data_IF_310923826826
#
_entry.id   IF_310923826826
#
_cell.length_a   1.000
_cell.length_b   1.000
_cell.length_c   1.000
_cell.angle_alpha   90.00
_cell.angle_beta   90.00
_cell.angle_gamma   90.00
#
_symmetry.space_group_name_H-M   'P 1'
#
loop_
_entity.id
_entity.type
_entity.pdbx_description
1 polymer ?
#
# COMPACT_ATOMS: atom_id res chain seq x y z
N UNK A 1 20.39 -35.05 -22.96
CA UNK A 1 20.31 -35.98 -22.19
C UNK A 1 20.78 -35.42 -20.71
N UNK A 2 20.43 -33.73 -20.43
CA UNK A 2 21.43 -32.98 -18.85
C UNK A 2 19.66 -32.85 -17.94
N UNK A 3 18.79 -33.19 -18.57
CA UNK A 3 17.46 -32.24 -17.81
C UNK A 3 16.70 -33.31 -17.29
N UNK A 4 16.94 -34.15 -17.34
CA UNK A 4 16.36 -34.92 -15.95
C UNK A 4 17.32 -35.56 -14.46
N UNK A 5 18.62 -34.97 -14.46
CA UNK A 5 19.15 -35.11 -13.27
C UNK A 5 18.93 -34.02 -12.35
N UNK A 6 18.55 -32.74 -12.60
CA UNK A 6 18.12 -31.48 -11.65
C UNK A 6 17.06 -31.67 -10.98
N UNK A 7 16.21 -32.82 -11.55
CA UNK A 7 14.83 -32.95 -10.86
C UNK A 7 14.94 -33.93 -9.45
N UNK A 8 16.00 -35.03 -9.63
CA UNK A 8 16.20 -35.75 -8.69
C UNK A 8 17.26 -35.64 -7.66
N UNK A 9 17.82 -34.34 -7.80
CA UNK A 9 18.57 -33.70 -6.60
C UNK A 9 17.69 -32.42 -6.18
N UNK A 10 16.76 -32.38 -6.60
CA UNK A 10 15.48 -31.18 -5.88
C UNK A 10 15.14 -32.02 -5.02
N UNK A 11 14.19 -32.98 -5.58
CA UNK A 11 13.78 -34.00 -4.82
C UNK A 11 13.93 -35.15 -3.79
N UNK A 12 15.25 -35.11 -3.65
CA UNK A 12 16.24 -35.66 -2.73
C UNK A 12 16.50 -34.78 -1.63
N UNK A 13 16.86 -33.34 -1.97
CA UNK A 13 16.76 -31.97 -0.94
C UNK A 13 14.98 -31.97 -0.30
N UNK A 14 14.21 -32.32 -0.85
CA UNK A 14 12.51 -32.19 -0.31
C UNK A 14 12.81 -33.66 0.63
N UNK A 15 13.14 -34.35 -0.03
CA UNK A 15 12.72 -35.63 1.31
C UNK A 15 13.46 -35.54 2.13
N UNK A 16 14.79 -35.07 2.46
CA UNK A 16 15.76 -35.42 3.42
C UNK A 16 15.23 -34.26 4.75
N UNK A 17 14.49 -33.12 4.19
CA UNK A 17 13.63 -32.48 5.00
C UNK A 17 12.82 -32.88 5.78
N UNK A 18 11.70 -33.84 5.16
CA UNK A 18 10.95 -34.18 5.86
C UNK A 18 11.60 -35.56 6.55
N UNK A 19 12.79 -35.46 6.56
CA UNK A 19 13.35 -36.72 7.77
C UNK A 19 13.87 -36.70 8.98
N UNK A 20 13.94 -35.28 9.30
CA UNK A 20 14.38 -34.40 10.45
C UNK A 20 13.15 -35.37 11.78
N UNK A 21 13.53 -35.91 12.46
CA UNK A 21 13.03 -36.71 13.25
C UNK A 21 12.41 -35.70 14.19
N UNK A 22 10.76 -35.38 14.17
CA UNK A 22 10.29 -35.16 15.26
C UNK A 22 10.64 -35.37 16.51
N UNK A 23 11.53 -34.77 17.47
CA UNK A 23 12.01 -34.78 18.41
C UNK A 23 10.44 -34.85 19.60
N UNK A 24 10.19 -36.23 19.99
CA UNK A 24 8.66 -35.99 20.96
C UNK A 24 9.30 -35.19 22.15
N UNK A 25 9.20 -33.61 21.69
CA UNK A 25 9.15 -33.17 23.03
C UNK A 25 8.33 -33.53 24.11
N UNK A 26 8.93 -34.04 25.07
CA UNK A 26 8.99 -34.70 26.64
C UNK A 26 8.14 -33.31 27.39
N UNK A 27 7.11 -33.58 27.37
CA UNK A 27 5.80 -32.21 27.97
C UNK A 27 5.91 -31.83 29.18
N UNK A 28 7.39 -31.95 30.28
CA UNK A 28 7.53 -31.64 31.19
C UNK A 28 8.99 -30.87 31.22
N UNK A 29 9.25 -30.40 30.22
CA UNK A 29 10.43 -29.44 30.32
C UNK A 29 9.96 -28.12 30.68
N UNK A 30 10.22 -27.83 32.06
CA UNK A 30 10.13 -26.60 32.67
C UNK A 30 10.18 -25.30 31.46
N UNK A 31 9.00 -24.59 30.73
CA UNK A 31 9.06 -23.85 29.89
C UNK A 31 9.88 -22.49 30.62
N UNK A 32 10.70 -22.12 29.74
CA UNK A 32 11.84 -20.98 30.39
C UNK A 32 11.06 -19.39 30.78
N UNK A 33 10.84 -19.41 32.35
CA UNK A 33 10.16 -18.25 32.93
C UNK A 33 10.42 -17.45 31.93
N UNK A 34 8.98 -17.29 31.17
CA UNK A 34 8.31 -16.26 31.02
C UNK A 34 9.52 -14.80 31.02
N UNK A 35 9.76 -13.95 29.59
CA UNK A 35 10.11 -12.79 30.19
C UNK A 35 9.00 -11.60 30.50
N UNK A 36 9.18 -10.70 31.33
CA UNK A 36 8.48 -10.26 32.08
C UNK A 36 8.34 -8.94 30.89
N UNK A 37 8.64 -8.37 29.78
CA UNK A 37 8.89 -8.23 28.89
C UNK A 37 7.72 -8.57 27.95
N UNK A 38 7.66 -9.74 27.69
CA UNK A 38 7.00 -10.53 26.77
C UNK A 38 5.50 -10.65 27.07
N UNK A 39 5.36 -10.56 28.18
CA UNK A 39 4.06 -10.78 28.62
C UNK A 39 3.27 -9.49 29.91
N UNK A 40 3.97 -8.61 29.18
CA UNK A 40 3.43 -7.17 29.65
C UNK A 40 2.30 -6.63 28.81
N UNK A 41 0.80 -6.92 29.26
CA UNK A 41 -0.03 -6.51 28.96
C UNK A 41 0.16 -4.99 28.52
N UNK A 42 0.78 -3.99 29.68
CA UNK A 42 0.68 -2.83 29.31
C UNK A 42 1.80 -1.96 28.05
N UNK A 43 3.04 -3.21 28.15
CA UNK A 43 3.94 -2.61 26.79
C UNK A 43 3.49 -3.17 25.45
N UNK A 44 2.25 -4.28 25.21
CA UNK A 44 1.82 -4.39 24.61
C UNK A 44 0.16 -3.37 23.54
N UNK A 45 -0.15 -2.53 25.51
CA UNK A 45 -0.77 -1.48 24.90
C UNK A 45 0.22 -0.37 24.14
N UNK A 46 1.48 -0.27 24.72
CA UNK A 46 1.98 1.17 24.12
C UNK A 46 2.35 0.71 22.58
N UNK A 47 3.30 -0.65 22.49
CA UNK A 47 3.33 -1.05 21.24
C UNK A 47 2.06 -0.95 20.40
N UNK A 48 1.00 -1.01 20.96
CA UNK A 48 -0.25 -0.96 19.77
C UNK A 48 -0.83 0.47 19.53
N UNK A 49 -0.33 1.68 20.67
CA UNK A 49 -0.77 2.93 20.38
C UNK A 49 0.09 3.65 19.69
N UNK A 50 1.56 3.18 19.99
CA UNK A 50 2.62 4.28 19.39
C UNK A 50 3.22 3.35 17.94
N UNK A 51 2.07 2.74 17.79
CA UNK A 51 2.34 1.36 16.47
C UNK A 51 4.07 1.06 16.35
N UNK A 52 4.68 0.57 17.52
CA UNK A 52 6.02 0.39 17.49
C UNK A 52 6.68 1.28 16.96
N UNK A 53 6.62 2.27 17.24
CA UNK A 53 7.89 3.35 17.15
C UNK A 53 8.12 3.73 18.33
N UNK A 54 9.27 2.59 18.62
CA UNK A 54 10.11 2.55 19.73
C UNK A 54 11.11 3.75 20.27
N UNK A 55 10.69 5.05 19.24
CA UNK A 55 11.57 6.71 19.80
C UNK A 55 10.22 6.84 20.70
N UNK A 56 8.94 7.03 19.95
CA UNK A 56 8.15 7.52 20.62
C UNK A 56 7.37 6.59 22.02
N UNK A 57 7.70 5.77 22.28
CA UNK A 57 7.40 4.95 22.74
C UNK A 57 8.27 5.21 23.99
N UNK A 58 9.76 5.11 23.84
CA UNK A 58 10.74 5.60 24.82
C UNK A 58 10.90 7.23 25.27
N UNK A 59 9.98 7.86 24.02
CA UNK A 59 9.78 9.49 24.69
C UNK A 59 8.61 9.30 25.70
N UNK A 60 7.49 9.02 25.56
CA UNK A 60 6.78 8.55 26.73
C UNK A 60 7.07 7.93 27.94
N UNK A 61 7.88 6.78 27.78
CA UNK A 61 8.33 5.91 29.24
C UNK A 61 9.18 7.15 29.70
N UNK A 62 10.19 7.96 29.57
CA UNK A 62 11.11 8.85 30.17
C UNK A 62 10.14 10.05 30.79
N UNK A 63 8.85 10.48 29.87
CA UNK A 63 8.07 11.64 30.94
C UNK A 63 7.28 11.08 31.69
N UNK A 64 6.73 9.29 31.37
CA UNK A 64 6.03 8.91 32.64
C UNK A 64 6.22 7.85 33.56
N UNK A 65 7.62 7.14 33.45
CA UNK A 65 8.17 6.21 34.30
C UNK A 65 8.26 6.86 35.73
N UNK A 66 8.11 7.67 36.35
CA UNK A 66 8.77 8.51 37.30
C UNK A 66 7.04 8.52 37.96
N UNK A 67 5.50 8.55 37.13
CA UNK A 67 4.24 9.37 37.60
C UNK A 67 3.77 7.47 38.14
N UNK A 68 3.66 8.64 39.79
CA UNK A 68 2.32 7.28 40.93
C UNK A 68 1.54 7.21 40.09
N UNK A 69 0.36 7.68 39.48
CA UNK A 69 -0.88 7.46 38.88
C UNK A 69 -1.22 7.87 37.65
N UNK A 70 -2.28 7.18 36.99
CA UNK A 70 -2.76 7.23 35.78
C UNK A 70 -3.07 9.26 35.36
N UNK A 71 -3.62 9.85 36.11
CA UNK A 71 -3.82 11.28 36.42
C UNK A 71 -2.53 12.23 36.35
N UNK A 72 -1.47 11.38 36.46
CA UNK A 72 -0.40 11.77 36.55
C UNK A 72 0.52 11.74 35.29
N UNK A 73 0.04 11.17 34.40
CA UNK A 73 0.79 10.87 33.11
C UNK A 73 0.73 11.96 32.05
N UNK A 74 1.69 12.32 31.57
CA UNK A 74 1.81 13.11 30.41
C UNK A 74 1.19 12.84 29.19
N UNK A 75 -0.13 12.88 28.74
CA UNK A 75 -1.13 12.54 27.90
C UNK A 75 -0.78 13.38 26.19
N UNK A 76 0.61 14.55 26.63
CA UNK A 76 0.99 15.36 25.45
C UNK A 76 0.73 14.97 24.23
N UNK A 77 1.98 13.55 24.30
CA UNK A 77 1.60 12.44 23.05
C UNK A 77 0.77 11.96 21.88
N UNK A 78 -0.60 12.00 22.77
CA UNK A 78 -1.09 11.98 21.92
C UNK A 78 -2.35 12.57 20.91
N UNK A 79 -2.44 12.02 19.94
CA UNK A 79 -3.04 13.22 19.31
C UNK A 79 -5.02 13.34 19.76
N UNK A 80 -4.86 12.80 20.76
CA UNK A 80 -6.45 12.86 21.48
C UNK A 80 -6.54 12.08 22.99
N UNK A 81 -7.31 12.67 24.20
CA UNK A 81 -7.43 11.71 25.27
C UNK A 81 -7.56 10.47 24.72
N UNK A 82 -8.86 10.36 23.98
CA UNK A 82 -9.59 9.09 23.63
C UNK A 82 -8.27 8.22 22.96
N UNK A 83 -7.75 8.68 22.28
CA UNK A 83 -6.45 7.23 22.12
C UNK A 83 -5.78 6.91 23.65
N UNK A 84 -5.76 7.53 24.54
CA UNK A 84 -5.08 7.03 25.82
C UNK A 84 -5.69 6.09 26.47
N UNK A 85 -6.99 5.71 26.57
CA UNK A 85 -8.01 5.04 26.81
C UNK A 85 -7.80 3.52 26.88
N UNK A 86 -7.47 2.99 25.70
CA UNK A 86 -6.72 1.64 25.48
C UNK A 86 -5.63 1.51 26.18
N UNK A 87 -4.57 2.19 26.62
CA UNK A 87 -3.71 1.85 27.04
C UNK A 87 -3.62 2.24 28.74
N UNK A 88 -4.45 3.39 29.07
CA UNK A 88 -4.95 3.17 30.86
C UNK A 88 -5.64 1.65 31.03
N UNK A 89 -6.22 1.34 30.04
CA UNK A 89 -7.18 0.14 30.61
C UNK A 89 -5.84 -1.01 30.67
N UNK A 90 -5.04 -1.25 29.72
CA UNK A 90 -4.22 -2.17 29.46
C UNK A 90 -2.80 -2.27 30.60
N UNK A 91 -2.54 -0.84 30.95
CA UNK A 91 -1.49 -0.60 31.89
C UNK A 91 -1.79 -0.26 32.83
N UNK A 92 -1.93 -1.18 34.13
CA UNK A 92 -2.11 -1.13 35.69
C UNK A 92 -0.63 0.07 35.90
N UNK A 93 -0.98 0.35 37.27
CA UNK A 93 -0.11 1.22 37.87
C UNK A 93 1.22 0.91 37.95
N UNK A 94 1.74 -0.42 38.28
CA UNK A 94 2.77 -0.82 38.17
C UNK A 94 3.35 -1.44 36.97
N UNK A 95 2.19 -1.68 35.74
CA UNK A 95 2.86 -2.19 34.41
C UNK A 95 2.98 -1.40 33.44
N UNK A 96 3.14 -0.05 34.02
CA UNK A 96 3.79 1.14 33.08
C UNK A 96 5.17 0.86 33.41
N UNK A 97 5.66 0.97 34.83
CA UNK A 97 6.82 0.68 34.94
C UNK A 97 7.61 -0.22 34.74
N UNK A 98 6.93 -1.20 34.33
CA UNK A 98 8.02 -2.64 34.08
C UNK A 98 7.43 -2.25 32.24
N UNK A 99 6.59 -1.77 32.02
CA UNK A 99 6.42 -1.85 30.35
C UNK A 99 7.69 -0.61 29.83
N UNK A 100 7.89 0.24 30.79
CA UNK A 100 9.09 1.53 30.39
C UNK A 100 10.27 0.89 30.65
N UNK A 101 10.40 0.08 31.58
CA UNK A 101 11.95 -1.19 31.91
C UNK A 101 12.18 -1.55 30.88
N UNK A 102 11.27 -2.29 30.12
CA UNK A 102 11.62 -3.18 28.85
C UNK A 102 11.56 -2.10 27.60
N UNK A 103 11.18 -1.11 27.91
CA UNK A 103 10.98 0.17 26.58
C UNK A 103 12.44 1.00 26.64
N UNK A 104 13.75 0.56 27.90
CA UNK A 104 14.84 1.70 27.92
C UNK A 104 15.95 0.10 27.70
N UNK A 105 15.41 -1.11 27.39
CA UNK A 105 16.57 -1.94 26.92
C UNK A 105 16.53 -1.78 25.88
N UNK A 106 15.83 -1.02 24.88
CA UNK A 106 16.13 -1.01 23.02
C UNK A 106 15.10 -1.84 22.54
N UNK A 107 14.78 -1.89 21.65
CA UNK A 107 13.30 -2.27 20.80
C UNK A 107 13.30 -3.79 20.73
N UNK A 108 11.75 -3.65 21.90
CA UNK A 108 12.10 -5.34 22.35
C UNK A 108 10.71 -5.39 21.25
N UNK A 109 10.33 -6.99 21.13
CA UNK A 109 9.14 -7.62 20.70
C UNK A 109 8.40 -7.53 21.83
N UNK A 110 7.55 -7.19 21.77
CA UNK A 110 6.08 -7.35 22.60
C UNK A 110 5.54 -8.29 23.04
N UNK A 111 5.70 -9.18 21.92
CA UNK A 111 5.38 -10.69 22.04
C UNK A 111 6.53 -11.89 21.66
N UNK A 112 7.47 -11.36 21.77
CA UNK A 112 9.01 -12.14 22.10
C UNK A 112 8.66 -13.75 21.74
N UNK A 113 7.97 -14.36 23.21
CA UNK A 113 7.39 -15.65 23.10
C UNK A 113 6.93 -16.18 22.07
N UNK A 114 5.60 -15.16 21.96
CA UNK A 114 4.66 -15.87 20.94
C UNK A 114 5.74 -16.20 19.51
N UNK A 115 6.48 -15.08 18.91
CA UNK A 115 7.51 -15.57 18.01
C UNK A 115 8.77 -16.14 17.86
N UNK A 116 9.00 -16.55 18.92
CA UNK A 116 9.75 -17.60 18.97
C UNK A 116 8.93 -19.02 19.01
N UNK A 117 7.94 -18.87 19.54
CA UNK A 117 6.82 -20.67 19.34
C UNK A 117 6.59 -20.42 18.08
N UNK A 118 6.29 -19.32 17.76
CA UNK A 118 6.01 -19.51 16.02
C UNK A 118 7.05 -19.76 14.93
N UNK A 119 8.13 -19.31 15.46
CA UNK A 119 9.11 -19.14 14.63
C UNK A 119 9.79 -21.09 14.76
N UNK A 120 9.80 -21.44 15.44
CA UNK A 120 10.24 -22.63 16.26
C UNK A 120 8.62 -23.26 15.36
N UNK A 121 7.67 -23.27 14.96
CA UNK A 121 6.62 -23.95 14.46
C UNK A 121 6.68 -24.03 13.05
N UNK A 122 6.73 -22.57 12.64
CA UNK A 122 6.91 -22.52 11.09
C UNK A 122 8.30 -22.91 10.53
N UNK A 123 8.93 -23.66 11.25
CA UNK A 123 10.51 -24.02 10.61
C UNK A 123 11.45 -22.89 10.16
N UNK A 124 11.36 -21.98 11.57
CA UNK A 124 12.40 -20.71 11.03
C UNK A 124 12.00 -19.30 10.79
N UNK A 125 12.84 -18.16 11.01
CA UNK A 125 12.67 -16.77 11.05
C UNK A 125 11.77 -16.68 9.59
N UNK A 126 12.72 -17.06 8.51
CA UNK A 126 11.64 -16.47 7.12
C UNK A 126 10.37 -17.28 7.06
N UNK A 127 10.68 -18.30 7.31
CA UNK A 127 9.39 -18.58 6.96
C UNK A 127 8.16 -18.53 7.81
N UNK A 128 8.35 -17.89 9.06
CA UNK A 128 7.58 -16.83 9.39
C UNK A 128 6.98 -15.75 9.60
N UNK A 129 8.46 -14.95 8.92
CA UNK A 129 8.32 -13.79 8.02
C UNK A 129 7.01 -13.77 6.41
N UNK A 130 7.70 -14.44 6.41
CA UNK A 130 6.47 -15.43 4.73
C UNK A 130 5.18 -15.60 5.15
N UNK A 131 5.10 -16.04 6.59
CA UNK A 131 3.84 -16.19 7.08
C UNK A 131 3.11 -15.37 7.54
N UNK A 132 3.97 -14.17 7.95
CA UNK A 132 3.13 -12.90 8.58
C UNK A 132 2.50 -12.04 7.74
N UNK A 133 3.32 -11.86 6.65
CA UNK A 133 3.23 -11.63 5.67
C UNK A 133 2.16 -11.64 4.25
N UNK A 134 2.57 -13.37 3.99
CA UNK A 134 1.69 -13.72 3.25
C UNK A 134 0.15 -14.17 3.64
N UNK A 135 0.51 -14.38 4.77
CA UNK A 135 -1.01 -14.10 5.81
C UNK A 135 -1.88 -13.12 6.01
N UNK A 136 -1.47 -11.80 4.77
CA UNK A 136 -2.40 -10.62 5.18
C UNK A 136 -2.70 -10.47 3.60
N UNK A 137 -2.64 -11.64 2.50
CA UNK A 137 -3.70 -11.28 1.33
C UNK A 137 -4.86 -12.01 1.46
N UNK A 138 -5.56 -11.15 2.46
CA UNK A 138 -7.05 -11.63 2.00
C UNK A 138 -7.96 -10.47 0.42
N UNK A 139 -7.76 -11.70 -0.01
CA UNK A 139 -8.85 -11.62 -1.32
C UNK A 139 -9.99 -11.80 -0.69
N UNK A 140 -10.83 -11.06 0.03
CA UNK A 140 -12.41 -11.80 0.12
C UNK A 140 -13.08 -11.93 -1.46
N UNK A 141 -13.48 -13.23 -1.51
CA UNK A 141 -14.03 -13.61 -2.48
C UNK A 141 -15.45 -13.15 -1.73
N UNK A 142 -16.11 -12.42 -2.56
CA UNK A 142 -17.94 -12.04 -1.89
C UNK A 142 -18.34 -13.73 -1.94
N UNK A 143 -18.56 -13.69 -0.79
CA UNK A 143 -19.23 -14.75 -0.12
C UNK A 143 -18.53 -16.10 0.70
N UNK A 144 -17.37 -15.63 0.64
CA UNK A 144 -16.36 -16.65 1.53
C UNK A 144 -16.82 -15.84 2.79
N UNK A 145 -17.60 -16.66 4.01
CA UNK A 145 -17.42 -16.19 5.27
C UNK A 145 -16.29 -16.22 5.93
N UNK A 146 -15.38 -17.53 5.81
CA UNK A 146 -14.42 -17.46 6.40
C UNK A 146 -13.46 -16.73 6.09
N UNK A 147 -12.64 -15.57 6.27
CA UNK A 147 -11.37 -15.46 5.87
C UNK A 147 -9.81 -16.17 5.89
N UNK A 148 -9.22 -16.79 4.79
CA UNK A 148 -8.35 -17.81 5.06
C UNK A 148 -7.15 -17.44 6.30
N UNK A 149 -7.71 -16.08 6.27
CA UNK A 149 -6.23 -15.65 7.95
C UNK A 149 -6.85 -16.30 9.23
N UNK A 150 -8.38 -16.55 9.17
CA UNK A 150 -8.67 -16.77 10.94
C UNK A 150 -8.34 -18.49 10.95
N UNK A 151 -8.21 -19.43 9.61
CA UNK A 151 -8.03 -20.61 9.60
C UNK A 151 -6.55 -20.81 9.96
N UNK A 152 -5.91 -20.25 9.88
CA UNK A 152 -4.28 -20.14 9.19
C UNK A 152 -3.73 -20.07 10.91
N UNK A 153 -4.18 -18.45 11.35
CA UNK A 153 -4.06 -18.23 12.50
C UNK A 153 -4.61 -19.11 14.00
N UNK A 154 -6.20 -19.40 13.42
CA UNK A 154 -6.26 -20.54 14.40
C UNK A 154 -5.76 -21.37 15.00
N UNK A 155 -4.67 -22.57 14.01
CA UNK A 155 -4.07 -23.09 13.77
C UNK A 155 -2.73 -23.21 14.62
N UNK A 156 -1.85 -21.66 14.26
CA UNK A 156 -1.27 -21.17 15.08
C UNK A 156 -1.66 -21.02 16.44
N UNK A 157 -2.48 -20.73 16.93
CA UNK A 157 -3.29 -20.06 18.49
C UNK A 157 -3.66 -21.82 19.21
N UNK A 158 -3.94 -22.84 18.22
CA UNK A 158 -4.03 -24.42 18.93
C UNK A 158 -2.82 -24.76 18.89
N UNK A 159 -2.13 -24.80 18.01
CA UNK A 159 -0.62 -25.52 18.17
C UNK A 159 0.80 -24.70 18.51
N UNK A 160 0.47 -23.33 18.08
CA UNK A 160 1.32 -22.59 18.75
C UNK A 160 2.03 -22.67 20.36
N UNK A 161 1.57 -23.17 21.36
CA UNK A 161 1.82 -23.61 22.60
C UNK A 161 1.14 -22.39 23.28
N UNK A 162 1.00 -22.11 24.66
CA UNK A 162 0.48 -21.30 25.51
C UNK A 162 0.95 -20.27 25.37
N UNK A 163 2.75 -19.93 24.40
CA UNK A 163 3.17 -18.87 24.61
C UNK A 163 2.58 -17.72 23.37
N UNK A 164 1.11 -17.94 22.72
CA UNK A 164 0.33 -17.27 21.69
C UNK A 164 -1.03 -17.52 22.16
N UNK A 165 -1.54 -16.83 23.22
CA UNK A 165 -2.78 -16.79 24.10
C UNK A 165 -4.11 -15.94 23.01
N UNK A 166 -4.41 -14.76 21.88
CA UNK A 166 -4.70 -14.44 21.49
C UNK A 166 -4.18 -13.88 20.10
N UNK A 167 -4.98 -14.00 19.33
CA UNK A 167 -5.08 -12.93 17.87
C UNK A 167 -3.85 -11.65 17.89
N UNK A 168 -3.93 -10.52 19.26
CA UNK A 168 -3.29 -9.58 19.40
C UNK A 168 -1.70 -9.96 19.33
N UNK A 169 -1.45 -10.86 20.70
CA UNK A 169 0.07 -11.48 20.19
C UNK A 169 0.96 -11.76 19.35
N UNK A 170 -0.01 -12.75 18.65
CA UNK A 170 0.08 -13.06 16.95
C UNK A 170 0.92 -11.92 16.81
N UNK A 171 0.02 -11.06 16.37
CA UNK A 171 0.12 -9.95 15.39
C UNK A 171 1.35 -9.18 15.97
N UNK A 172 1.69 -8.99 17.65
CA UNK A 172 2.86 -8.42 17.85
C UNK A 172 3.82 -9.21 17.42
N UNK A 173 3.71 -11.04 17.14
CA UNK A 173 4.70 -11.49 16.76
C UNK A 173 5.08 -11.32 15.65
N UNK A 174 4.30 -10.57 14.79
CA UNK A 174 4.50 -10.77 13.30
C UNK A 174 5.20 -9.40 13.30
N UNK A 175 5.10 -8.50 13.78
CA UNK A 175 5.48 -7.40 13.57
C UNK A 175 7.03 -7.11 13.81
N UNK A 176 7.45 -8.16 14.69
CA UNK A 176 8.87 -8.32 15.12
C UNK A 176 9.50 -9.14 14.06
N UNK A 177 8.45 -10.05 12.96
CA UNK A 177 9.11 -11.29 12.00
C UNK A 177 9.70 -10.74 11.40
N UNK A 178 9.85 -9.40 11.24
CA UNK A 178 11.24 -8.61 10.40
C UNK A 178 12.76 -8.83 9.81
N UNK A 179 12.85 -10.14 9.07
CA UNK A 179 14.01 -10.51 9.48
C UNK A 179 15.34 -9.40 9.22
N UNK A 180 15.67 -8.93 10.15
CA UNK A 180 16.71 -7.81 10.30
C UNK A 180 18.21 -8.24 9.04
N UNK A 181 18.30 -9.60 8.81
CA UNK A 181 19.42 -9.93 7.77
C UNK A 181 18.26 -10.23 6.38
N UNK A 182 17.13 -9.68 6.35
CA UNK A 182 16.57 -9.90 4.93
C UNK A 182 17.73 -9.14 3.76
N UNK A 183 17.77 -9.18 2.42
CA UNK A 183 18.06 -8.46 1.97
C UNK A 183 17.26 -7.78 1.04
N UNK A 184 16.83 -6.47 1.36
CA UNK A 184 16.02 -5.12 1.18
C UNK A 184 16.37 -4.55 -0.37
N UNK A 185 15.52 -4.67 -1.29
CA UNK A 185 15.45 -3.93 -2.65
C UNK A 185 15.93 -2.19 -2.36
N UNK A 186 15.38 -1.60 -1.17
CA UNK A 186 15.70 -0.57 -0.61
C UNK A 186 16.01 -0.22 0.47
N UNK A 187 17.19 -0.01 1.18
CA UNK A 187 17.41 -0.75 2.80
C UNK A 187 16.98 0.76 3.38
N UNK A 188 16.75 1.73 2.61
CA UNK A 188 16.31 2.76 3.73
C UNK A 188 14.80 3.01 3.85
N UNK A 189 13.94 2.39 3.24
CA UNK A 189 12.68 2.33 3.05
C UNK A 189 12.18 1.48 4.24
N UNK A 190 12.87 0.03 4.81
CA UNK A 190 12.54 -0.98 5.77
C UNK A 190 12.04 -0.90 6.69
N UNK A 191 11.83 0.40 7.19
CA UNK A 191 10.93 1.06 8.62
C UNK A 191 10.10 1.64 8.18
N UNK A 192 9.33 1.50 7.00
CA UNK A 192 8.06 2.32 6.07
C UNK A 192 7.54 0.63 6.04
N UNK A 193 6.44 0.40 6.82
CA UNK A 193 5.96 -1.20 7.51
C UNK A 193 5.27 -1.31 5.58
N UNK A 194 4.85 -0.34 5.07
CA UNK A 194 3.66 -0.74 3.74
C UNK A 194 4.72 -1.03 2.75
N UNK A 195 5.77 -0.38 2.82
CA UNK A 195 7.14 -0.93 1.95
C UNK A 195 7.76 -2.06 2.44
N UNK A 196 7.79 -2.49 3.22
CA UNK A 196 8.16 -3.37 3.99
C UNK A 196 7.63 -5.14 3.74
N UNK A 197 5.96 -4.78 3.38
CA UNK A 197 4.98 -5.44 3.35
C UNK A 197 4.97 -5.83 1.83
N UNK A 198 5.12 -4.51 1.20
CA UNK A 198 5.01 -4.89 -0.57
C UNK A 198 6.53 -5.29 -0.76
N UNK A 199 7.72 -5.12 -0.13
CA UNK A 199 9.21 -6.25 -0.47
C UNK A 199 8.64 -7.37 -0.44
N UNK A 200 8.34 -7.62 0.57
CA UNK A 200 7.92 -8.90 1.46
C UNK A 200 7.24 -9.98 0.53
N UNK A 201 6.33 -9.25 -0.39
CA UNK A 201 5.10 -9.78 -0.88
C UNK A 201 6.02 -10.07 -2.46
N UNK A 202 6.28 -9.11 -3.08
CA UNK A 202 6.75 -8.86 -4.62
C UNK A 202 8.51 -8.84 -4.91
N UNK A 203 9.16 -8.95 -3.89
CA UNK A 203 10.35 -9.43 -3.95
C UNK A 203 10.98 -8.22 -5.27
N UNK A 204 12.33 -9.03 -5.47
CA UNK A 204 12.41 -8.00 -6.73
C UNK A 204 11.80 -7.28 -7.45
N UNK A 205 10.35 -7.71 -7.64
CA UNK A 205 9.32 -7.13 -8.62
C UNK A 205 9.09 -5.42 -7.71
N UNK A 206 9.35 -5.15 -6.61
CA UNK A 206 8.90 -4.24 -5.99
C UNK A 206 9.28 -2.66 -6.15
N UNK A 207 10.41 -2.36 -6.99
CA UNK A 207 10.78 -0.95 -7.58
C UNK A 207 10.26 -0.80 -8.62
N UNK A 208 9.65 -1.79 -9.21
CA UNK A 208 8.97 -2.44 -10.45
C UNK A 208 7.41 -1.58 -10.65
N UNK A 209 7.07 -1.84 -9.85
CA UNK A 209 5.50 -1.83 -9.21
C UNK A 209 5.61 -0.69 -8.18
N UNK A 210 6.74 0.26 -7.25
CA UNK A 210 6.40 1.07 -7.21
C UNK A 210 6.62 1.92 -8.11
N UNK A 211 7.65 2.34 -9.54
CA UNK A 211 7.26 3.06 -9.99
C UNK A 211 6.03 3.30 -10.77
N UNK A 212 5.43 2.14 -11.14
CA UNK A 212 4.37 1.81 -12.14
C UNK A 212 3.18 2.41 -10.91
N UNK A 213 3.12 2.18 -9.96
CA UNK A 213 2.52 3.07 -8.79
C UNK A 213 2.23 4.38 -8.79
N UNK A 214 3.58 4.93 -8.61
CA UNK A 214 3.57 6.61 -9.00
C UNK A 214 3.51 7.12 -10.19
N UNK A 215 3.41 6.67 -11.27
CA UNK A 215 3.07 6.75 -12.34
C UNK A 215 1.80 7.10 -13.02
N UNK A 216 0.97 6.38 -11.97
CA UNK A 216 0.09 5.54 -12.42
C UNK A 216 -0.69 4.60 -13.39
N UNK A 217 0.71 3.75 -13.71
CA UNK A 217 0.47 3.02 -14.66
C UNK A 217 -0.37 1.53 -13.93
N UNK A 218 0.16 1.23 -12.52
CA UNK A 218 -0.12 0.39 -11.72
C UNK A 218 -0.77 0.51 -10.43
N UNK A 219 -2.11 -0.15 -10.33
CA UNK A 219 -3.39 -0.52 -9.13
C UNK A 219 -2.53 -0.36 -7.72
N UNK A 220 -3.16 0.11 -6.31
CA UNK A 220 -2.99 -0.78 -5.24
C UNK A 220 -2.50 -2.50 -5.40
N UNK A 221 -1.60 -2.81 -5.00
CA UNK A 221 -1.47 -4.07 -4.64
C UNK A 221 -3.08 -4.56 -3.12
N UNK A 222 -3.98 -5.14 -3.75
CA UNK A 222 -4.97 -5.39 -2.56
C UNK A 222 -4.74 -5.30 -1.32
N UNK A 223 -5.62 -4.94 -0.52
CA UNK A 223 -4.96 -4.54 1.17
C UNK A 223 -4.26 -5.09 1.91
N UNK A 224 -2.85 -4.88 1.62
CA UNK A 224 -1.73 -5.28 2.36
C UNK A 224 -2.00 -4.97 4.25
N UNK A 225 -1.40 -6.20 4.87
CA UNK A 225 -1.14 -5.87 5.82
C UNK A 225 -2.39 -6.36 7.11
N UNK A 226 -2.28 -6.34 8.14
CA UNK A 226 -3.21 -7.22 9.18
C UNK A 226 -4.22 -6.68 9.38
N UNK A 227 -5.41 -7.05 8.58
CA UNK A 227 -7.10 -6.34 8.78
C UNK A 227 -7.24 -5.86 10.26
N UNK A 228 -7.05 -6.11 11.24
CA UNK A 228 -7.86 -7.09 12.37
C UNK A 228 -7.72 -5.99 13.56
N UNK A 229 -6.06 -4.80 13.82
CA UNK A 229 -6.05 -3.98 14.49
C UNK A 229 -6.49 -2.95 15.35
N UNK A 230 -6.50 -2.12 13.82
CA UNK A 230 -6.86 -0.64 13.75
C UNK A 230 -6.98 -0.71 12.40
N UNK A 231 -8.14 0.55 11.95
CA UNK A 231 -8.00 0.71 10.47
C UNK A 231 -6.42 1.85 9.91
N UNK A 232 -5.76 2.09 10.84
CA UNK A 232 -4.46 2.97 10.67
C UNK A 232 -3.20 1.58 9.90
N UNK A 233 -3.31 0.40 9.73
CA UNK A 233 -2.51 -0.02 9.39
C UNK A 233 -2.63 -1.30 7.98
N UNK A 234 -3.99 -0.40 7.30
CA UNK A 234 -4.10 -1.36 6.07
C UNK A 234 -3.11 -0.66 5.53
N UNK A 235 -2.23 -0.99 4.41
CA UNK A 235 -1.11 -0.32 3.48
C UNK A 235 -2.65 -0.28 2.21
N UNK A 236 -3.41 1.08 2.55
CA UNK A 236 -4.31 1.51 1.54
C UNK A 236 -3.55 2.10 0.62
N UNK A 237 -4.08 2.79 -0.48
CA UNK A 237 -4.00 3.32 -2.04
C UNK A 237 -2.81 4.32 -1.38
N UNK A 238 -3.10 5.25 -0.53
CA UNK A 238 -2.19 6.39 -0.13
C UNK A 238 -1.02 6.16 0.66
N UNK A 239 -1.18 5.13 1.17
CA UNK A 239 -0.16 4.74 1.85
C UNK A 239 1.18 3.62 1.01
N UNK A 240 0.83 3.13 0.13
CA UNK A 240 1.46 2.29 -0.38
C UNK A 240 2.44 3.17 -1.82
N UNK A 241 1.16 4.43 -2.14
CA UNK A 241 2.31 5.51 -2.60
C UNK A 241 3.24 6.55 -1.99
N UNK A 242 2.85 6.25 -0.40
CA UNK A 242 3.90 7.10 0.19
C UNK A 242 5.16 6.47 0.51
N UNK A 243 4.68 4.85 0.91
CA UNK A 243 6.25 4.24 0.78
C UNK A 243 6.56 3.46 -0.74
N UNK A 244 5.98 3.57 -1.64
CA UNK A 244 6.63 3.51 -3.05
C UNK A 244 7.63 4.87 -3.31
N UNK A 245 6.97 6.24 -2.39
CA UNK A 245 8.10 7.58 -2.49
C UNK A 245 9.37 7.00 -1.90
N UNK A 246 9.59 6.29 -0.78
CA UNK A 246 10.93 6.41 -0.41
C UNK A 246 11.91 5.07 -1.48
N UNK A 247 11.06 4.53 -2.29
CA UNK A 247 12.11 3.61 -3.40
C UNK A 247 12.32 4.20 -4.27
N UNK A 248 12.26 6.08 -4.54
CA UNK A 248 12.49 6.02 -5.93
C UNK A 248 13.52 7.35 -5.12
N UNK A 249 13.93 8.16 -6.17
CA UNK A 249 14.76 9.46 -5.73
C UNK A 249 13.57 10.15 -6.50
N UNK A 250 13.01 11.37 -5.58
CA UNK A 250 12.33 12.37 -5.83
C UNK A 250 12.66 13.18 -7.06
N UNK A 251 12.15 13.28 -7.77
CA UNK A 251 12.58 14.45 -9.29
C UNK A 251 12.74 15.32 -9.01
N UNK A 252 14.18 16.32 -9.30
CA UNK A 252 14.80 18.03 -9.09
C UNK A 252 13.44 18.33 -9.25
N UNK A 253 12.89 19.23 -8.47
CA UNK A 253 11.63 19.67 -7.96
C UNK A 253 11.72 21.51 -8.84
N UNK A 254 11.15 22.17 -9.70
CA UNK A 254 11.34 22.87 -10.40
C UNK A 254 10.45 23.77 -9.35
N UNK A 255 10.42 24.10 -8.10
CA UNK A 255 10.02 24.92 -7.34
C UNK A 255 8.91 26.07 -7.17
N UNK A 256 9.50 26.78 -8.40
CA UNK A 256 9.86 28.13 -8.64
C UNK A 256 8.74 29.03 -9.23
N UNK A 257 7.92 27.45 -10.38
CA UNK A 257 6.84 28.18 -11.01
C UNK A 257 5.78 27.77 -10.71
N UNK A 258 5.51 26.67 -9.68
CA UNK A 258 4.34 25.63 -9.89
C UNK A 258 3.55 26.20 -8.63
N UNK A 259 3.72 27.24 -7.77
CA UNK A 259 2.52 27.62 -6.90
C UNK A 259 1.44 28.91 -7.49
N UNK A 260 1.34 29.51 -8.58
CA UNK A 260 0.55 30.24 -9.38
C UNK A 260 -0.74 30.31 -9.18
N UNK A 261 -0.89 29.04 -9.81
CA UNK A 261 -2.53 28.38 -10.19
C UNK A 261 -3.63 28.23 -9.16
N UNK A 262 -4.71 29.17 -8.91
CA UNK A 262 -5.71 28.82 -8.12
C UNK A 262 -6.22 27.42 -7.29
N UNK A 263 -6.31 26.64 -9.08
CA UNK A 263 -6.88 25.30 -8.99
C UNK A 263 -5.61 24.26 -7.81
N UNK A 264 -4.55 24.80 -7.82
CA UNK A 264 -3.60 23.88 -6.91
C UNK A 264 -4.23 24.02 -5.11
N UNK A 265 -4.40 24.80 -5.16
CA UNK A 265 -5.16 25.21 -3.76
C UNK A 265 -6.10 24.58 -2.72
N UNK A 266 -7.19 23.44 -3.88
CA UNK A 266 -8.20 22.22 -3.76
C UNK A 266 -7.64 21.28 -3.69
N UNK A 267 -8.52 20.73 -2.02
CA UNK A 267 -7.85 19.74 -0.85
C UNK A 267 -7.34 18.48 -1.79
N UNK A 268 -8.41 18.24 -2.84
CA UNK A 268 -7.60 16.74 -3.43
C UNK A 268 -6.20 17.33 -4.15
N UNK A 269 -6.00 18.13 -5.10
CA UNK A 269 -4.75 18.39 -5.68
C UNK A 269 -3.74 18.71 -4.17
N UNK A 270 -3.85 19.16 -3.21
CA UNK A 270 -3.22 18.87 -2.19
C UNK A 270 -2.36 17.96 -1.48
N UNK A 271 -3.88 17.39 -1.54
CA UNK A 271 -3.40 15.71 -1.06
C UNK A 271 -2.86 14.40 -2.12
N UNK A 272 -3.22 14.76 -3.37
CA UNK A 272 -2.15 14.52 -4.32
C UNK A 272 -0.23 14.93 -4.42
N UNK A 273 -0.32 16.25 -4.36
CA UNK A 273 1.27 16.49 -3.87
C UNK A 273 1.60 16.00 -3.13
N UNK A 274 0.92 16.19 -1.99
CA UNK A 274 1.37 15.44 -0.78
C UNK A 274 1.96 13.93 -0.26
N UNK A 275 1.01 13.46 -1.49
CA UNK A 275 1.25 11.67 -1.37
C UNK A 275 2.35 11.22 -2.37
N UNK A 276 2.12 11.86 -3.70
CA UNK A 276 3.07 11.71 -4.85
C UNK A 276 4.27 12.68 -4.85
N UNK A 277 3.79 13.25 -4.30
CA UNK A 277 5.65 14.31 -4.51
C UNK A 277 5.96 15.14 -5.87
N UNK A 278 7.04 14.73 -6.24
CA UNK A 278 6.95 15.25 -7.77
C UNK A 278 6.61 14.09 -8.73
N UNK A 279 5.59 12.82 -8.03
CA UNK A 279 5.31 12.32 -9.42
C UNK A 279 3.64 12.77 -9.85
N UNK A 280 3.59 13.38 -8.94
CA UNK A 280 1.69 13.83 -9.39
C UNK A 280 1.61 14.47 -10.84
N UNK A 281 2.53 14.50 -11.70
CA UNK A 281 2.38 14.99 -12.84
C UNK A 281 2.37 14.00 -13.63
N UNK A 282 3.37 12.64 -13.45
CA UNK A 282 3.15 11.73 -14.31
C UNK A 282 1.81 10.76 -14.21
N UNK A 283 1.30 10.73 -12.78
CA UNK A 283 -0.09 9.93 -12.00
C UNK A 283 -1.12 10.57 -12.94
N UNK A 284 -1.05 11.99 -13.45
CA UNK A 284 -2.21 12.68 -13.52
C UNK A 284 -2.51 12.27 -14.98
N UNK A 285 -1.16 12.55 -15.77
CA UNK A 285 -1.31 12.27 -17.22
C UNK A 285 -1.81 10.76 -17.00
N UNK A 286 -1.43 9.53 -16.38
CA UNK A 286 -2.13 8.28 -17.03
C UNK A 286 -3.65 8.46 -16.50
N UNK A 287 -4.25 9.17 -15.17
CA UNK A 287 -5.18 9.48 -14.98
C UNK A 287 -6.08 9.82 -16.06
N UNK A 288 -5.77 11.07 -16.72
CA UNK A 288 -6.70 11.92 -17.53
C UNK A 288 -6.51 10.87 -19.34
N UNK A 289 -5.48 10.37 -19.85
CA UNK A 289 -5.72 9.26 -20.58
C UNK A 289 -6.15 7.94 -20.52
N UNK A 290 -6.24 7.64 -19.28
CA UNK A 290 -7.41 6.87 -19.09
C UNK A 290 -8.38 7.14 -18.97
N UNK A 291 -9.12 8.45 -18.92
CA UNK A 291 -10.50 8.38 -18.83
C UNK A 291 -10.73 8.93 -20.38
N UNK A 292 -9.90 9.74 -21.26
CA UNK A 292 -10.10 9.86 -22.26
C UNK A 292 -10.62 8.59 -23.06
N UNK A 293 -9.53 7.38 -23.15
CA UNK A 293 -9.92 6.04 -23.26
C UNK A 293 -11.04 5.73 -22.69
N UNK A 294 -11.11 5.78 -22.18
CA UNK A 294 -12.94 5.37 -20.94
C UNK A 294 -14.22 6.36 -21.44
N UNK A 295 -14.03 7.51 -21.97
CA UNK A 295 -15.20 8.41 -22.86
C UNK A 295 -15.19 8.07 -24.13
N UNK A 296 -14.23 7.88 -25.16
CA UNK A 296 -14.31 7.38 -26.40
C UNK A 296 -14.92 6.13 -26.31
N UNK A 297 -14.40 4.77 -25.12
CA UNK A 297 -14.96 3.59 -25.66
C UNK A 297 -16.77 3.52 -25.37
N UNK A 298 -17.02 4.15 -24.31
CA UNK A 298 -18.49 4.28 -23.86
C UNK A 298 -18.99 5.43 -23.52
N UNK A 299 -18.18 6.72 -24.49
CA UNK A 299 -19.28 8.17 -24.52
C UNK A 299 -20.68 7.93 -25.02
N UNK A 300 -21.41 8.85 -25.11
CA UNK A 300 -22.85 9.03 -25.40
C UNK A 300 -22.93 8.53 -26.99
N UNK A 301 -22.15 7.59 -27.70
CA UNK A 301 -22.26 7.29 -28.75
C UNK A 301 -23.59 6.10 -28.74
N UNK A 302 -22.95 5.37 -27.50
CA UNK A 302 -23.59 4.27 -27.18
C UNK A 302 -25.53 4.39 -26.72
N UNK A 303 -25.47 5.76 -26.52
CA UNK A 303 -26.67 6.05 -25.66
C UNK A 303 -28.22 6.58 -27.09
N UNK A 304 -27.34 6.76 -28.09
CA UNK A 304 -27.91 7.56 -29.17
C UNK A 304 -28.83 6.54 -30.58
N UNK A 305 -28.91 5.61 -29.91
CA UNK A 305 -29.42 3.64 -30.39
C UNK A 305 -30.79 3.49 -30.51
N UNK A 306 -31.56 4.06 -29.86
CA UNK A 306 -32.73 3.77 -29.77
C UNK A 306 -33.99 4.36 -30.09
N UNK A 307 -33.97 4.88 -30.96
CA UNK A 307 -35.05 5.60 -32.44
C UNK A 307 -34.80 4.63 -33.52
N UNK A 308 -34.97 3.08 -33.26
CA UNK A 308 -35.19 2.24 -34.28
C UNK A 308 -37.08 2.67 -33.96
N UNK A 309 -37.39 3.45 -34.75
CA UNK A 309 -39.24 3.21 -35.14
C UNK A 309 -39.36 2.23 -35.25
N UNK A 310 -40.26 1.35 -34.19
CA UNK A 310 -40.99 0.35 -34.40
C UNK A 310 -42.18 0.52 -35.63
N UNK A 311 -41.39 -0.17 -36.90
CA UNK A 311 -42.04 -0.31 -38.23
C UNK A 311 -42.42 -1.77 -37.58
N UNK A 312 -43.82 -1.84 -37.04
CA UNK A 312 -44.64 -3.74 -37.69
C UNK A 312 -44.26 -4.64 -38.63
N UNK A 313 -44.26 -5.59 -37.33
CA UNK A 313 -44.02 -6.89 -37.99
C UNK A 313 -43.10 -7.82 -38.28
N UNK A 314 -42.57 -8.13 -37.13
CA UNK A 314 -41.35 -9.00 -37.45
C UNK A 314 -41.05 -9.89 -36.24
N UNK A 315 -41.24 -11.11 -36.12
CA UNK A 315 -40.61 -12.30 -35.03
C UNK A 315 -39.14 -12.45 -35.32
N UNK A 316 -38.00 -11.64 -34.95
CA UNK A 316 -36.69 -11.97 -35.03
C UNK A 316 -36.24 -11.86 -33.57
N UNK A 317 -35.13 -12.67 -33.26
CA UNK A 317 -34.93 -13.52 -31.89
C UNK A 317 -34.19 -12.21 -31.10
N UNK A 318 -34.56 -11.98 -29.92
CA UNK A 318 -34.14 -11.42 -28.27
C UNK A 318 -33.13 -11.68 -28.55
N UNK A 319 -32.18 -10.67 -29.33
CA UNK A 319 -30.52 -10.34 -29.12
C UNK A 319 -30.53 -10.13 -27.11
N UNK A 320 -30.64 -10.43 -26.25
CA UNK A 320 -30.36 -10.11 -24.77
C UNK A 320 -29.63 -8.98 -24.99
N UNK A 321 -30.07 -7.91 -24.53
CA UNK A 321 -29.42 -6.40 -24.61
C UNK A 321 -28.76 -6.97 -22.81
N UNK A 322 -27.04 -7.34 -23.03
CA UNK A 322 -26.78 -7.58 -21.63
C UNK A 322 -26.36 -5.92 -21.01
N UNK A 323 -27.40 -5.66 -20.28
CA UNK A 323 -27.11 -4.13 -19.40
C UNK A 323 -25.87 -4.47 -18.55
N UNK A 324 -24.56 -3.79 -19.57
CA UNK A 324 -23.27 -3.69 -18.83
C UNK A 324 -23.64 -2.13 -18.27
N UNK A 325 -24.45 -2.58 -17.33
CA UNK A 325 -25.01 -1.23 -16.04
C UNK A 325 -24.32 -1.96 -14.57
N UNK A 326 -23.00 -2.47 -14.48
CA UNK A 326 -22.39 -3.00 -13.49
C UNK A 326 -21.85 -1.94 -13.08
N UNK A 327 -21.97 -1.74 -11.19
CA UNK A 327 -20.74 -1.10 -10.63
C UNK A 327 -19.15 -1.58 -10.64
N UNK A 328 -18.87 -2.03 -11.55
CA UNK A 328 -17.47 -3.17 -11.66
C UNK A 328 -16.80 -1.78 -13.03
N UNK A 329 -17.56 -0.89 -13.85
CA UNK A 329 -16.47 -0.35 -14.92
C UNK A 329 -16.38 1.08 -14.63
N UNK A 330 -16.27 1.38 -13.46
CA UNK A 330 -15.59 2.31 -13.23
C UNK A 330 -13.77 2.40 -13.17
N UNK A 331 -13.01 3.24 -13.91
CA UNK A 331 -11.77 2.58 -13.76
C UNK A 331 -11.41 2.59 -12.66
N UNK A 332 -10.29 1.79 -12.61
CA UNK A 332 -9.85 1.70 -10.76
C UNK A 332 -9.06 2.51 -10.25
N UNK A 333 -8.65 3.32 -11.28
CA UNK A 333 -7.39 4.58 -10.45
C UNK A 333 -8.32 5.36 -9.95
N UNK A 334 -9.96 5.83 -10.44
CA UNK A 334 -10.54 6.15 -10.00
C UNK A 334 -11.11 5.89 -8.18
N UNK A 335 -11.56 4.55 -8.02
CA UNK A 335 -11.49 3.83 -6.79
C UNK A 335 -10.28 4.28 -5.98
N UNK A 336 -9.39 3.89 -6.51
CA UNK A 336 -8.54 4.06 -5.50
C UNK A 336 -7.65 5.31 -5.84
N UNK A 337 -8.40 6.30 -6.11
CA UNK A 337 -8.22 7.99 -5.90
C UNK A 337 -9.88 8.28 -4.47
N UNK A 338 -10.48 7.59 -4.67
CA UNK A 338 -11.61 7.67 -3.12
C UNK A 338 -10.08 7.36 -1.54
N UNK A 339 -9.27 6.66 -1.42
CA UNK A 339 -8.86 6.20 -0.84
C UNK A 339 -7.84 7.92 -0.62
N UNK A 340 -7.55 8.42 -1.20
CA UNK A 340 -7.42 10.19 -1.34
C UNK A 340 -8.17 11.23 -0.58
N UNK A 341 -9.45 10.68 -0.28
CA UNK A 341 -10.37 11.94 -0.05
C UNK A 341 -10.80 12.48 -1.14
N UNK A 342 -10.65 12.18 -2.32
CA UNK A 342 -11.41 13.00 -3.61
C UNK A 342 -12.35 12.03 -4.09
N UNK A 343 -13.50 12.77 -4.70
CA UNK A 343 -13.97 12.17 -5.73
C UNK A 343 -13.57 12.15 -7.36
N UNK A 344 -14.46 11.88 -8.22
CA UNK A 344 -13.72 11.28 -9.05
C UNK A 344 -13.23 12.62 -10.56
N UNK A 345 -14.68 13.44 -9.91
CA UNK A 345 -14.20 14.80 -10.56
C UNK A 345 -13.23 15.72 -9.92
N UNK A 346 -13.64 15.95 -8.72
CA UNK A 346 -11.85 16.69 -7.41
C UNK A 346 -10.70 15.93 -8.18
N UNK A 347 -10.51 14.38 -8.61
CA UNK A 347 -9.29 14.16 -9.16
C UNK A 347 -9.14 14.64 -10.49
N UNK A 348 -9.77 14.29 -11.32
CA UNK A 348 -9.93 15.05 -12.69
C UNK A 348 -9.59 16.50 -12.30
N UNK A 349 -10.42 17.27 -11.69
CA UNK A 349 -9.54 18.81 -12.01
C UNK A 349 -8.54 18.59 -11.71
N UNK A 350 -8.10 18.39 -10.44
CA UNK A 350 -7.08 18.10 -9.77
C UNK A 350 -5.42 17.66 -10.86
N UNK A 351 -6.32 16.94 -11.25
CA UNK A 351 -5.36 16.53 -12.34
C UNK A 351 -5.09 17.22 -13.89
N UNK A 352 -5.83 18.11 -13.96
CA UNK A 352 -6.15 18.80 -15.57
C UNK A 352 -5.16 20.08 -14.88
N UNK A 353 -5.04 19.98 -13.40
CA UNK A 353 -4.22 21.54 -13.22
C UNK A 353 -2.87 21.09 -12.98
N UNK A 354 -2.63 19.41 -12.13
CA UNK A 354 -1.50 19.54 -12.44
C UNK A 354 -0.30 19.43 -13.84
N UNK A 355 -0.98 19.06 -14.80
CA UNK A 355 -0.73 19.51 -16.40
C UNK A 355 0.56 20.13 -16.53
N UNK A 356 1.50 20.78 -17.09
CA UNK A 356 2.04 21.56 -17.58
C UNK A 356 1.20 22.95 -18.63
N UNK A 357 1.29 23.86 -18.50
CA UNK A 357 0.95 24.90 -19.28
C UNK A 357 1.31 24.36 -20.72
N UNK A 358 0.21 24.23 -21.60
CA UNK A 358 0.92 24.09 -23.05
C UNK A 358 0.37 25.47 -23.72
N UNK A 359 1.95 26.14 -23.89
CA UNK A 359 1.78 27.47 -24.42
C UNK A 359 2.10 26.98 -25.97
N UNK A 360 1.07 27.98 -27.01
CA UNK A 360 1.67 27.20 -28.26
C UNK A 360 2.58 29.08 -28.49
N UNK A 361 3.41 28.66 -30.22
CA UNK A 361 4.19 29.37 -30.56
C UNK A 361 4.12 30.80 -30.56
N UNK A 362 3.10 31.25 -30.06
CA UNK A 362 2.74 32.70 -30.11
C UNK A 362 2.85 33.22 -28.74
N UNK A 363 3.63 32.47 -27.69
CA UNK A 363 3.78 33.01 -26.56
C UNK A 363 2.29 32.96 -25.46
N UNK A 364 1.06 32.74 -25.86
CA UNK A 364 0.17 32.39 -25.29
C UNK A 364 -0.09 31.24 -24.73
N UNK A 365 0.00 30.81 -23.93
CA UNK A 365 -0.06 29.56 -22.57
C UNK A 365 -1.63 29.43 -22.28
N UNK A 366 -1.88 28.25 -22.74
CA UNK A 366 -3.74 28.21 -22.39
C UNK A 366 -3.75 26.69 -21.55
N UNK A 367 -4.84 27.12 -21.00
CA UNK A 367 -4.69 25.69 -19.95
C UNK A 367 -5.67 24.69 -20.97
N UNK A 368 -5.32 23.61 -21.20
CA UNK A 368 -5.54 22.33 -21.67
C UNK A 368 -6.81 21.92 -21.38
N UNK A 369 -7.12 22.18 -20.72
CA UNK A 369 -8.71 21.63 -20.02
C UNK A 369 -10.12 22.45 -20.21
N UNK A 370 -10.32 23.70 -20.77
CA UNK A 370 -11.39 23.91 -20.81
C UNK A 370 -12.03 23.48 -22.13
N UNK A 371 -13.43 22.52 -21.83
CA UNK A 371 -14.00 22.27 -22.98
C UNK A 371 -14.68 23.57 -24.24
N UNK A 372 -14.73 24.57 -23.45
CA UNK A 372 -14.88 25.88 -24.21
C UNK A 372 -14.30 25.97 -25.41
N UNK A 373 -12.76 25.48 -25.53
CA UNK A 373 -12.20 25.72 -26.70
C UNK A 373 -11.97 25.10 -28.14
N UNK A 374 -12.35 23.82 -27.44
CA UNK A 374 -12.97 22.68 -28.47
C UNK A 374 -13.92 23.21 -29.53
N UNK A 375 -14.72 23.96 -28.74
CA UNK A 375 -16.24 24.44 -29.78
C UNK A 375 -15.84 25.13 -31.06
N UNK A 376 -15.65 24.79 -32.45
CA UNK A 376 -15.75 25.26 -33.48
C UNK A 376 -14.30 26.20 -33.81
N UNK A 377 -13.45 26.07 -34.30
CA UNK A 377 -13.00 26.14 -35.43
C UNK A 377 -13.02 24.89 -36.34
N UNK A 378 -13.97 25.63 -37.73
CA UNK A 378 -14.26 24.67 -39.06
C UNK A 378 -13.01 24.94 -39.61
N UNK A 379 -12.52 23.67 -39.57
CA UNK A 379 -11.12 22.61 -40.14
C UNK A 379 -10.36 24.12 -41.31
N UNK A 380 -9.60 25.05 -40.87
CA UNK A 380 -9.00 25.71 -41.70
C UNK A 380 -7.67 24.74 -41.79
N UNK A 381 -7.84 23.94 -43.39
CA UNK A 381 -6.50 23.51 -43.94
C UNK A 381 -5.29 24.45 -43.59
N UNK A 382 -4.19 23.51 -43.33
CA UNK A 382 -2.93 24.26 -43.39
C UNK A 382 -2.38 24.57 -44.92
N UNK A 383 -1.71 25.67 -44.69
CA UNK A 383 -1.45 26.30 -46.89
C UNK A 383 -0.29 24.80 -46.38
N UNK A 384 -0.34 24.31 -47.85
CA UNK A 384 0.54 23.11 -48.09
C UNK A 384 2.36 23.79 -48.36
N UNK A 385 2.92 23.73 -47.48
CA UNK A 385 4.51 24.15 -47.44
C UNK A 385 4.66 23.49 -49.25
N UNK A 386 4.92 23.69 -50.23
CA UNK A 386 5.76 23.39 -50.97
C UNK A 386 7.12 22.65 -51.02
N UNK A 387 7.67 22.00 -50.56
CA UNK A 387 8.84 21.15 -50.27
C UNK A 387 9.68 21.93 -51.23
N UNK A 388 10.56 22.73 -50.86
CA UNK A 388 11.80 22.88 -51.87
C UNK A 388 12.67 22.26 -51.80
N UNK A 389 13.08 21.71 -52.63
CA UNK A 389 14.59 20.70 -52.77
C UNK A 389 15.40 21.28 -51.92
N UNK A 390 16.02 20.65 -51.32
CA UNK A 390 17.58 21.04 -50.62
C UNK A 390 18.33 20.05 -51.89
N UNK A 391 18.89 21.00 -52.56
CA UNK A 391 19.80 20.65 -53.31
C UNK A 391 21.57 20.15 -52.40
N UNK A 392 21.84 19.20 -52.56
CA UNK A 392 22.57 18.53 -52.25
C UNK A 392 24.33 19.34 -52.89
N UNK A 393 24.98 20.18 -52.65
CA UNK A 393 26.27 20.17 -53.42
C UNK A 393 27.26 19.92 -52.64
N UNK A 394 28.13 18.77 -53.30
CA UNK A 394 28.78 17.92 -53.35
C UNK A 394 30.03 19.18 -53.66
N UNK A 395 31.12 19.76 -52.48
CA UNK A 395 32.32 20.37 -52.64
C UNK A 395 32.66 19.96 -51.73
N UNK A 396 34.32 18.77 -52.54
CA UNK A 396 35.67 18.70 -52.67
C UNK A 396 36.52 19.68 -53.08
N UNK A 397 37.66 20.09 -51.64
CA UNK A 397 38.76 20.63 -52.28
C UNK A 397 39.06 20.83 -50.36
N UNK A 398 40.31 20.37 -49.90
CA UNK A 398 42.12 20.20 -50.86
C UNK A 398 42.99 19.67 -49.74
#
# INVERSE_FOLDING_TARGET
MMKSFVFGLVLLALAKSLEQPHGSLNGTELLPERNPCSSSLCLYGLDALFEGNWLLMLHFCRQNSAAVSHTAWDLSLFASPAAAEPVMRLCPQDGLSIACGCVVQGPVCAAEDCRAAMESKLGGSKAMADYCFAGTLDDPRPGSDRKPHDFAMSLLLRDGSPACFNHGEVRAACRCSLPQDRHWQFPSCRHDFCYASLDMLLGEATGRVCQDLLAGRARAVGKIGIESVSPVRSCGFADQLKACRCTQEEPARDDDEEAARSCRRHKCYQALKQTLGGHVGDFCGMVLETEASWTFRFGPAAAETTDIDHGDGSESPSLMAVEVHGPWLEPAIARDAEGLGCDRRELLEACRCAQPLRCADDDECYEAGSPAAFQRSPWRRPPRRRARGWESGSGASS
#
